data_IF_776582956453
#
_entry.id   IF_776582956453
#
_cell.length_a   1.000
_cell.length_b   1.000
_cell.length_c   1.000
_cell.angle_alpha   90.00
_cell.angle_beta   90.00
_cell.angle_gamma   90.00
#
_symmetry.space_group_name_H-M   'P 1'
#
loop_
_entity.id
_entity.type
_entity.pdbx_description
1 polymer ?
#
# COMPACT_ATOMS: atom_id res chain seq x y z
N UNK A 1 17.93 21.74 17.58
CA UNK A 1 16.73 21.03 17.59
C UNK A 1 15.95 22.06 16.44
N UNK A 2 16.03 21.56 15.65
CA UNK A 2 14.71 21.81 14.10
C UNK A 2 13.13 21.86 14.56
N UNK A 3 12.73 23.07 15.51
CA UNK A 3 11.17 22.69 15.07
C UNK A 3 10.87 22.49 14.10
N UNK A 4 9.91 20.98 13.58
CA UNK A 4 9.23 21.30 12.40
C UNK A 4 7.95 21.87 12.86
N UNK A 5 7.76 23.21 12.46
CA UNK A 5 6.15 23.68 12.17
C UNK A 5 5.30 22.13 12.13
N UNK A 6 4.08 22.57 12.50
CA UNK A 6 3.34 21.51 12.44
C UNK A 6 2.72 21.31 11.08
N UNK A 7 2.51 20.52 10.39
CA UNK A 7 2.03 20.06 9.34
C UNK A 7 0.63 20.74 9.21
N UNK A 8 0.47 22.44 8.16
CA UNK A 8 -1.03 22.92 8.08
C UNK A 8 -1.54 22.16 6.54
N UNK A 9 -1.03 21.25 6.07
CA UNK A 9 -1.68 20.75 4.69
C UNK A 9 -1.07 19.36 4.47
N UNK A 10 -1.89 18.34 4.81
CA UNK A 10 -1.93 16.74 4.08
C UNK A 10 -2.07 16.40 3.00
N UNK A 11 -1.05 15.86 2.01
CA UNK A 11 -1.70 15.70 0.52
C UNK A 11 -1.02 14.35 0.04
N UNK A 12 -1.17 13.76 -0.95
CA UNK A 12 -0.66 12.57 -1.61
C UNK A 12 -1.00 12.12 -3.22
N UNK A 13 -0.36 11.75 -3.80
CA UNK A 13 0.23 11.37 -5.00
C UNK A 13 1.14 10.71 -5.27
N UNK A 14 1.27 10.42 -6.56
CA UNK A 14 1.60 9.14 -7.21
C UNK A 14 2.61 9.28 -8.31
N UNK A 15 4.18 8.33 -8.73
CA UNK A 15 4.48 8.30 -9.66
C UNK A 15 3.86 7.30 -10.59
N UNK A 16 2.62 7.52 -11.27
CA UNK A 16 1.83 6.65 -12.12
C UNK A 16 2.80 6.13 -13.31
N UNK A 17 2.97 5.01 -13.43
CA UNK A 17 4.08 4.16 -14.56
C UNK A 17 3.25 3.31 -15.43
N UNK A 18 4.07 2.81 -16.77
CA UNK A 18 3.46 1.72 -17.60
C UNK A 18 5.12 1.40 -17.93
N UNK A 19 4.76 0.44 -18.39
CA UNK A 19 5.88 -0.32 -19.45
C UNK A 19 5.99 -0.37 -20.99
N UNK A 20 6.47 0.05 -21.24
CA UNK A 20 6.45 0.34 -23.13
C UNK A 20 6.80 -1.07 -23.21
N UNK A 21 6.15 -1.26 -24.88
CA UNK A 21 6.61 -2.38 -25.98
C UNK A 21 7.97 -3.05 -25.77
N UNK A 22 8.74 -2.15 -25.80
CA UNK A 22 10.81 -1.94 -26.18
C UNK A 22 11.05 -2.38 -24.54
N UNK A 23 10.30 -2.57 -23.73
CA UNK A 23 10.88 -2.66 -22.11
C UNK A 23 11.07 -1.12 -21.19
N UNK A 24 10.95 -0.23 -21.77
CA UNK A 24 11.18 0.84 -21.37
C UNK A 24 10.17 1.06 -20.31
N UNK A 25 10.02 2.21 -19.77
CA UNK A 25 8.93 2.33 -18.43
C UNK A 25 8.87 4.05 -18.79
N UNK A 26 7.76 4.53 -18.85
CA UNK A 26 7.14 5.81 -19.31
C UNK A 26 6.50 6.15 -17.74
N UNK A 27 6.26 7.39 -17.62
CA UNK A 27 5.59 8.12 -15.77
C UNK A 27 4.54 8.96 -16.41
N UNK A 28 3.39 8.72 -15.94
CA UNK A 28 2.68 10.06 -16.38
C UNK A 28 2.23 11.35 -15.61
N UNK A 29 2.49 12.38 -16.03
CA UNK A 29 2.30 14.25 -15.89
C UNK A 29 1.34 14.57 -16.01
N UNK A 30 0.91 15.71 -14.83
CA UNK A 30 -0.50 16.00 -15.17
C UNK A 30 0.13 17.95 -15.26
N UNK A 31 -0.67 18.30 -16.48
CA UNK A 31 -0.08 20.11 -16.94
C UNK A 31 -1.72 20.61 -15.96
N UNK A 32 -1.50 21.76 -15.14
CA UNK A 32 -2.43 22.80 -14.31
C UNK A 32 -2.49 24.34 -15.34
N UNK A 33 -3.63 24.34 -15.88
CA UNK A 33 -3.58 25.67 -16.84
C UNK A 33 -3.55 26.73 -15.40
N UNK A 34 -3.80 26.88 -14.62
CA UNK A 34 -3.75 27.54 -13.44
C UNK A 34 -3.05 28.56 -12.73
N UNK A 35 -1.68 27.36 -13.33
CA UNK A 35 -0.59 27.52 -12.98
C UNK A 35 0.55 27.78 -14.03
N UNK A 36 0.41 26.97 -15.04
CA UNK A 36 1.16 26.63 -16.35
C UNK A 36 2.84 25.80 -16.24
N UNK A 37 2.04 25.05 -15.35
CA UNK A 37 2.81 23.87 -14.07
C UNK A 37 2.47 22.41 -14.84
N UNK A 38 4.06 21.54 -15.32
CA UNK A 38 3.86 20.45 -15.07
C UNK A 38 4.49 19.72 -13.91
N UNK A 39 3.55 18.60 -13.74
CA UNK A 39 3.72 17.98 -12.07
C UNK A 39 3.15 16.42 -11.62
N UNK A 40 3.44 15.78 -10.51
CA UNK A 40 3.26 14.40 -10.77
C UNK A 40 1.83 14.98 -9.94
N UNK A 41 0.49 13.97 -10.19
CA UNK A 41 -0.49 13.96 -9.78
C UNK A 41 -0.66 14.02 -8.24
N UNK A 42 -1.75 14.58 -7.40
CA UNK A 42 -1.71 15.05 -6.59
C UNK A 42 -2.78 15.76 -5.89
N UNK A 43 -3.19 15.50 -4.80
CA UNK A 43 -4.69 16.44 -3.96
C UNK A 43 -4.27 16.12 -2.72
N UNK A 44 -5.23 17.13 -2.03
CA UNK A 44 -5.20 17.24 -0.14
C UNK A 44 -5.84 16.02 -0.05
N UNK A 45 -5.62 15.01 1.47
CA UNK A 45 -6.62 14.60 2.18
C UNK A 45 -7.95 15.00 2.07
N UNK A 46 -9.00 14.22 1.90
CA UNK A 46 -10.01 14.15 2.74
C UNK A 46 -10.27 13.74 4.42
N UNK A 47 -11.30 14.43 4.95
CA UNK A 47 -10.89 13.76 6.45
C UNK A 47 -11.57 12.71 6.59
N UNK A 48 -10.12 12.31 7.50
CA UNK A 48 -9.92 10.79 7.79
C UNK A 48 -9.62 9.96 6.82
N UNK A 49 -9.63 10.49 5.91
CA UNK A 49 -8.60 9.78 4.60
C UNK A 49 -7.55 9.34 4.57
N UNK A 50 -7.43 7.99 4.50
CA UNK A 50 -5.98 7.16 4.41
C UNK A 50 -5.08 7.96 3.52
N UNK A 51 -3.64 8.52 3.76
CA UNK A 51 -3.18 9.18 2.57
C UNK A 51 -2.86 7.92 1.12
N UNK A 52 -2.48 6.51 1.46
CA UNK A 52 -2.59 5.69 0.22
C UNK A 52 -4.03 6.18 -0.29
N UNK A 53 -4.96 6.28 0.06
CA UNK A 53 -6.16 6.40 -0.83
C UNK A 53 -6.53 7.42 -1.16
N UNK A 54 -6.13 8.56 -1.25
CA UNK A 54 -5.78 9.76 -1.44
C UNK A 54 -4.94 9.88 -2.55
N UNK A 55 -3.48 9.21 -2.35
CA UNK A 55 -3.05 9.19 -3.56
C UNK A 55 -3.53 8.58 -4.81
N UNK A 56 -4.43 7.32 -4.66
CA UNK A 56 -4.88 6.79 -5.73
C UNK A 56 -6.15 6.93 -6.53
N UNK A 57 -6.60 8.11 -5.67
CA UNK A 57 -7.58 9.26 -5.99
C UNK A 57 -7.51 9.73 -6.57
N UNK A 58 -6.31 11.09 -6.51
CA UNK A 58 -6.19 11.76 -6.81
C UNK A 58 -5.10 11.50 -8.19
N UNK A 59 -4.52 10.42 -8.40
CA UNK A 59 -4.24 10.28 -9.74
C UNK A 59 -4.80 9.50 -10.73
N UNK A 60 -6.04 9.19 -9.71
CA UNK A 60 -7.30 8.63 -11.04
C UNK A 60 -8.17 9.80 -11.68
N UNK A 61 -8.49 10.75 -10.69
CA UNK A 61 -8.90 11.97 -10.62
C UNK A 61 -8.17 12.91 -11.72
N UNK A 62 -6.80 13.13 -11.49
CA UNK A 62 -5.88 14.18 -12.20
C UNK A 62 -5.92 13.55 -13.76
N UNK A 63 -5.59 12.07 -13.87
CA UNK A 63 -5.05 11.80 -14.77
C UNK A 63 -5.80 10.65 -15.61
N UNK A 64 -7.16 10.15 -15.05
CA UNK A 64 -7.64 9.30 -15.58
C UNK A 64 -6.91 8.06 -15.73
N UNK A 65 -6.16 7.58 -14.99
CA UNK A 65 -5.60 6.64 -14.66
C UNK A 65 -5.55 5.85 -13.67
N UNK A 66 -5.83 4.43 -13.53
CA UNK A 66 -6.58 3.30 -12.48
C UNK A 66 -5.25 2.98 -12.25
N UNK A 67 -4.23 3.13 -11.14
CA UNK A 67 -3.22 2.99 -10.25
C UNK A 67 -3.19 1.87 -9.74
N UNK A 68 -2.20 0.81 -9.44
CA UNK A 68 -2.09 0.18 -8.14
C UNK A 68 -0.77 0.64 -7.34
N UNK A 69 -0.51 0.73 -6.30
CA UNK A 69 0.49 1.05 -5.31
C UNK A 69 1.11 -0.42 -5.06
N UNK A 70 2.20 0.58 -5.51
CA UNK A 70 4.02 -0.59 -5.16
C UNK A 70 4.38 -0.11 -3.98
N UNK A 71 4.96 0.83 -4.29
CA UNK A 71 6.08 1.10 -3.30
C UNK A 71 5.82 2.84 -2.34
N UNK A 72 6.57 3.18 -1.36
CA UNK A 72 6.14 4.41 -1.04
C UNK A 72 7.53 5.47 -1.49
N UNK A 73 7.78 6.64 -1.64
CA UNK A 73 8.38 7.05 -2.41
C UNK A 73 8.64 7.82 -1.43
N UNK A 74 9.79 8.86 -1.41
CA UNK A 74 9.97 9.99 -0.18
C UNK A 74 8.84 11.32 -0.41
N UNK A 75 8.87 11.37 0.50
CA UNK A 75 7.68 12.75 1.26
C UNK A 75 8.27 14.41 0.73
N UNK A 76 7.78 14.75 0.72
CA UNK A 76 8.40 16.20 0.01
C UNK A 76 7.41 17.16 0.87
N UNK A 77 8.07 18.46 1.90
CA UNK A 77 7.58 19.42 2.07
C UNK A 77 7.91 20.69 1.52
N UNK A 78 6.95 21.04 1.68
CA UNK A 78 7.00 22.64 0.80
C UNK A 78 5.94 23.65 1.69
N UNK A 79 5.86 24.91 1.44
CA UNK A 79 5.00 25.97 1.67
C UNK A 79 3.80 26.27 0.29
N UNK A 80 2.72 26.01 0.80
CA UNK A 80 1.94 26.36 -0.43
C UNK A 80 0.49 27.41 0.68
N UNK A 81 0.57 28.36 -0.21
CA UNK A 81 -0.55 29.56 0.76
C UNK A 81 -0.34 29.98 1.90
N UNK A 82 1.44 30.01 2.02
CA UNK A 82 2.25 30.46 3.26
C UNK A 82 1.77 29.27 4.17
N UNK A 83 0.91 28.19 4.42
CA UNK A 83 1.03 26.68 4.93
C UNK A 83 2.15 25.82 5.02
N UNK A 84 2.46 24.94 5.31
CA UNK A 84 3.20 23.96 5.46
C UNK A 84 2.84 23.02 4.98
N UNK A 85 2.71 22.38 4.06
CA UNK A 85 2.22 21.08 3.37
C UNK A 85 3.47 20.02 3.05
N UNK A 86 2.75 18.84 3.47
CA UNK A 86 3.37 17.46 3.17
C UNK A 86 2.58 16.44 2.25
N UNK A 87 3.41 16.42 1.39
CA UNK A 87 2.91 15.08 -0.15
C UNK A 87 3.41 13.87 0.51
N UNK A 88 2.83 12.82 0.52
CA UNK A 88 3.50 11.40 0.44
C UNK A 88 3.13 10.92 -0.77
N UNK A 89 4.00 10.48 -1.32
CA UNK A 89 4.25 9.38 -2.69
C UNK A 89 4.19 8.14 -2.83
N UNK A 90 3.85 7.61 -3.79
CA UNK A 90 4.06 5.92 -4.16
C UNK A 90 4.56 6.26 -5.78
N UNK A 91 5.34 4.81 -5.68
CA UNK A 91 5.10 3.88 -7.27
C UNK A 91 4.00 3.54 -7.20
N UNK A 92 3.00 3.86 -8.51
CA UNK A 92 1.83 3.14 -9.21
C UNK A 92 2.03 2.48 -10.28
N UNK A 93 1.61 1.10 -10.49
CA UNK A 93 1.93 0.76 -11.88
C UNK A 93 0.06 0.80 -12.10
N UNK A 94 0.25 1.35 -13.52
CA UNK A 94 -1.27 1.50 -14.13
C UNK A 94 -1.34 0.41 -14.94
N UNK A 95 -2.59 -0.18 -14.35
CA UNK A 95 -3.64 -1.07 -15.19
C UNK A 95 -4.83 -0.73 -15.89
N UNK A 96 -4.59 0.33 -16.18
CA UNK A 96 -5.67 0.52 -17.22
C UNK A 96 -5.83 2.97 -17.14
N UNK A 97 -6.71 2.93 -18.54
CA UNK A 97 -6.54 4.40 -18.41
C UNK A 97 -8.06 4.35 -19.28
N UNK A 98 -8.14 5.64 -18.91
CA UNK A 98 -10.27 6.46 -19.12
C UNK A 98 -9.93 6.94 -20.44
N UNK A 99 -9.23 7.13 -20.97
CA UNK A 99 -9.26 8.31 -21.97
C UNK A 99 -9.60 9.68 -21.46
N UNK A 100 -8.11 10.20 -21.02
CA UNK A 100 -8.26 11.80 -20.10
C UNK A 100 -9.48 12.29 -20.60
N UNK A 101 -9.76 12.86 -19.81
CA UNK A 101 -10.83 13.85 -20.02
C UNK A 101 -10.15 15.41 -19.73
N UNK A 102 -9.90 16.71 -20.20
CA UNK A 102 -9.49 17.75 -20.22
C UNK A 102 -10.69 18.31 -19.26
N UNK A 103 -10.43 19.17 -17.77
CA UNK A 103 -10.84 19.61 -16.45
C UNK A 103 -10.28 21.23 -16.79
N UNK A 104 -11.21 21.99 -15.03
CA UNK A 104 -10.24 22.66 -15.07
C UNK A 104 -9.34 22.70 -14.25
N UNK A 105 -9.13 21.92 -13.42
CA UNK A 105 -8.00 21.56 -13.08
C UNK A 105 -6.81 21.04 -13.48
N UNK A 106 -6.38 19.80 -14.61
CA UNK A 106 -5.69 19.43 -15.15
C UNK A 106 -6.43 19.69 -16.42
N UNK A 107 -5.73 20.53 -17.94
CA UNK A 107 -6.08 20.38 -18.93
C UNK A 107 -5.11 19.41 -20.26
N UNK A 108 -4.18 18.68 -19.53
CA UNK A 108 -3.51 17.68 -20.68
C UNK A 108 -2.76 16.87 -19.43
N UNK A 109 -2.47 15.69 -19.82
CA UNK A 109 -1.93 14.54 -19.47
C UNK A 109 -0.41 14.15 -20.47
N UNK A 110 0.62 13.88 -20.12
CA UNK A 110 1.56 13.44 -21.28
C UNK A 110 2.14 11.76 -20.39
N UNK A 111 2.52 11.01 -21.09
CA UNK A 111 3.41 9.95 -20.66
C UNK A 111 4.89 10.14 -21.17
N UNK A 112 5.77 9.97 -20.24
CA UNK A 112 7.32 10.66 -20.69
C UNK A 112 8.18 9.08 -19.84
N UNK A 113 8.95 8.86 -20.55
CA UNK A 113 10.86 8.43 -20.10
C UNK A 113 10.84 8.91 -18.99
N UNK A 114 11.81 8.44 -18.00
CA UNK A 114 11.67 9.34 -16.83
C UNK A 114 12.96 10.22 -16.77
N UNK A 115 13.99 9.97 -17.40
CA UNK A 115 14.38 11.23 -17.97
C UNK A 115 14.32 12.34 -18.35
N UNK A 116 12.75 12.56 -19.41
CA UNK A 116 12.18 13.60 -20.05
C UNK A 116 11.31 13.76 -18.99
N UNK A 117 10.99 13.38 -18.23
CA UNK A 117 9.83 13.47 -17.17
C UNK A 117 10.37 14.58 -16.30
N UNK A 118 11.53 14.23 -15.98
CA UNK A 118 12.82 14.84 -14.79
C UNK A 118 13.07 16.11 -15.28
N UNK A 119 13.21 16.09 -16.91
CA UNK A 119 13.60 17.73 -17.40
C UNK A 119 12.30 19.04 -17.81
N UNK A 120 10.94 17.52 -17.97
CA UNK A 120 9.40 18.50 -18.03
C UNK A 120 8.64 18.97 -16.89
N UNK A 121 9.21 18.48 -15.64
CA UNK A 121 8.78 19.21 -14.26
C UNK A 121 8.83 20.59 -13.75
N UNK A 122 7.87 20.83 -13.39
CA UNK A 122 8.26 22.49 -13.19
C UNK A 122 8.72 22.80 -11.82
N UNK A 123 8.70 21.86 -10.72
CA UNK A 123 9.48 21.82 -9.81
C UNK A 123 10.43 20.98 -9.02
N UNK A 124 11.44 21.67 -8.88
CA UNK A 124 12.95 20.55 -8.59
C UNK A 124 12.40 19.35 -7.59
N UNK A 125 11.16 19.22 -6.52
CA UNK A 125 11.04 18.61 -5.54
C UNK A 125 10.55 17.14 -6.05
N UNK A 126 9.58 17.72 -7.63
CA UNK A 126 8.88 16.37 -8.21
C UNK A 126 9.94 15.96 -9.00
N UNK A 127 11.01 16.50 -9.29
CA UNK A 127 12.20 16.03 -9.78
C UNK A 127 13.00 14.81 -9.22
N UNK A 128 12.76 15.14 -7.67
CA UNK A 128 13.75 14.37 -6.90
C UNK A 128 12.30 13.03 -6.60
N UNK A 129 11.16 13.12 -6.64
CA UNK A 129 10.45 12.18 -6.62
C UNK A 129 10.54 11.00 -7.77
N UNK A 130 10.57 11.69 -9.12
CA UNK A 130 10.85 10.70 -9.85
C UNK A 130 12.59 10.44 -9.98
N UNK A 131 13.12 10.57 -10.21
CA UNK A 131 14.92 10.38 -9.65
C UNK A 131 14.62 9.25 -8.71
N UNK A 132 13.96 9.10 -7.22
CA UNK A 132 13.74 8.19 -6.25
C UNK A 132 13.08 6.99 -7.02
N UNK A 133 11.96 7.06 -7.57
CA UNK A 133 11.29 6.37 -8.60
C UNK A 133 12.19 5.46 -9.60
N UNK A 134 13.09 6.21 -10.53
CA UNK A 134 14.32 5.68 -11.07
C UNK A 134 14.96 4.61 -10.98
N UNK A 135 15.79 4.67 -9.53
CA UNK A 135 16.31 4.21 -8.60
C UNK A 135 15.42 3.26 -7.75
N UNK A 136 14.20 2.45 -8.27
CA UNK A 136 13.27 1.18 -7.52
C UNK A 136 13.52 0.44 -8.61
N UNK A 137 14.53 -0.86 -8.13
CA UNK A 137 14.56 -2.09 -8.84
C UNK A 137 13.10 -2.45 -9.50
N UNK A 138 12.59 -3.18 -10.06
CA UNK A 138 11.42 -3.81 -10.82
C UNK A 138 11.09 -4.65 -10.05
N UNK A 139 9.86 -4.28 -9.21
CA UNK A 139 8.97 -4.83 -8.54
C UNK A 139 7.89 -5.88 -9.18
N UNK A 140 8.18 -7.04 -8.48
CA UNK A 140 7.74 -8.58 -9.23
C UNK A 140 6.57 -8.77 -8.56
N UNK A 141 6.24 -8.36 -7.38
CA UNK A 141 5.44 -8.74 -6.99
C UNK A 141 4.69 -7.92 -5.69
N UNK A 142 3.28 -8.03 -5.76
CA UNK A 142 2.91 -7.11 -4.11
C UNK A 142 1.68 -7.91 -3.39
N UNK A 143 2.29 -7.83 -2.32
CA UNK A 143 1.12 -8.44 -0.99
C UNK A 143 0.67 -7.32 0.18
N UNK A 144 -0.63 -7.10 -0.04
CA UNK A 144 -1.51 -6.60 1.08
C UNK A 144 -1.19 -7.67 2.41
N UNK A 145 -0.74 -7.08 3.79
CA UNK A 145 -0.41 -8.34 4.81
C UNK A 145 -0.83 -7.36 5.68
N UNK A 146 -2.38 -7.43 6.15
CA UNK A 146 -3.46 -7.10 7.66
C UNK A 146 -2.80 -8.20 8.93
N UNK A 147 -3.22 -7.58 9.47
CA UNK A 147 -3.16 -8.82 11.11
C UNK A 147 -4.77 -7.97 10.93
N UNK A 148 -5.31 -9.59 11.96
CA UNK A 148 -6.16 -9.16 12.24
C UNK A 148 -6.92 -8.42 12.92
N UNK A 149 -7.89 -7.43 13.07
CA UNK A 149 -8.84 -6.84 13.67
C UNK A 149 -9.05 -7.18 15.15
N UNK A 150 -9.67 -6.11 15.96
CA UNK A 150 -10.05 -6.61 17.23
C UNK A 150 -11.02 -7.32 17.45
N UNK A 151 -10.96 -8.07 18.62
CA UNK A 151 -11.72 -9.81 18.42
C UNK A 151 -12.47 -9.89 20.12
N UNK A 152 -12.47 -8.79 20.96
CA UNK A 152 -12.49 -8.80 22.68
C UNK A 152 -11.44 -8.77 23.03
N UNK A 153 -11.24 -9.68 24.09
CA UNK A 153 -10.46 -10.19 25.33
C UNK A 153 -10.68 -12.17 25.30
N UNK A 154 -9.70 -12.47 25.50
CA UNK A 154 -9.65 -13.81 25.69
C UNK A 154 -10.55 -14.45 26.63
N UNK A 155 -9.67 -14.08 27.80
CA UNK A 155 -10.43 -13.97 29.00
C UNK A 155 -11.80 -14.21 29.41
N UNK A 156 -12.37 -13.77 28.33
CA UNK A 156 -13.70 -13.48 28.27
C UNK A 156 -14.76 -14.40 26.72
N UNK A 157 -13.91 -15.16 26.52
CA UNK A 157 -14.52 -16.02 25.69
C UNK A 157 -14.84 -17.43 26.12
N UNK A 158 -15.76 -17.83 25.82
CA UNK A 158 -16.12 -19.27 26.48
C UNK A 158 -15.91 -20.83 25.71
N UNK A 159 -15.91 -20.65 24.16
CA UNK A 159 -15.44 -21.42 23.13
C UNK A 159 -13.53 -21.26 23.53
N UNK A 160 -13.31 -22.33 22.00
CA UNK A 160 -11.36 -22.31 21.80
C UNK A 160 -11.77 -20.93 21.07
N UNK A 161 -10.04 -20.93 21.16
CA UNK A 161 -9.67 -19.22 20.86
C UNK A 161 -10.08 -19.17 19.26
N UNK A 162 -9.69 -20.26 18.47
CA UNK A 162 -9.58 -20.45 17.43
C UNK A 162 -11.25 -19.64 16.33
N UNK A 163 -12.02 -20.06 17.49
CA UNK A 163 -13.83 -19.57 17.27
C UNK A 163 -13.82 -18.10 17.38
N UNK A 164 -13.11 -17.90 18.23
CA UNK A 164 -13.40 -16.43 18.85
C UNK A 164 -13.39 -15.27 17.61
N UNK A 165 -14.66 -14.47 17.78
CA UNK A 165 -14.97 -13.35 16.40
C UNK A 165 -14.59 -12.16 16.64
N UNK A 166 -14.50 -11.47 15.15
CA UNK A 166 -14.42 -9.59 15.83
C UNK A 166 -15.29 -9.11 16.72
N UNK A 167 -14.82 -8.09 17.52
CA UNK A 167 -16.33 -7.63 18.28
C UNK A 167 -16.19 -6.35 17.48
N UNK A 168 -17.05 -5.41 17.66
CA UNK A 168 -18.07 -4.26 17.28
C UNK A 168 -16.97 -3.24 16.35
N UNK A 169 -15.87 -3.04 17.30
CA UNK A 169 -14.76 -2.15 16.92
C UNK A 169 -13.68 -2.80 15.71
N UNK A 170 -13.73 -4.55 15.74
CA UNK A 170 -13.14 -5.16 14.80
C UNK A 170 -14.06 -4.86 13.89
N UNK A 171 -15.10 -5.28 13.88
CA UNK A 171 -15.78 -5.08 12.42
C UNK A 171 -15.58 -3.81 12.03
N UNK A 172 -15.85 -2.43 12.27
CA UNK A 172 -15.61 -1.32 12.19
C UNK A 172 -13.77 -1.07 11.08
N UNK A 173 -12.77 -2.02 11.99
CA UNK A 173 -11.47 -1.91 11.75
C UNK A 173 -11.15 -2.50 10.45
N UNK A 174 -12.45 -3.99 10.26
CA UNK A 174 -12.46 -4.64 9.18
C UNK A 174 -12.61 -4.19 7.36
N UNK A 175 -13.84 -3.25 7.72
CA UNK A 175 -14.36 -2.08 6.94
C UNK A 175 -13.40 -1.12 6.50
N UNK A 176 -13.16 -0.51 7.15
CA UNK A 176 -11.90 0.73 7.26
C UNK A 176 -10.47 0.05 6.39
N UNK A 177 -10.31 -1.25 6.72
CA UNK A 177 -8.96 -2.01 5.58
C UNK A 177 -9.59 -2.21 4.24
N UNK A 178 -10.65 -2.42 4.18
CA UNK A 178 -11.13 -3.24 2.91
C UNK A 178 -10.89 -2.67 1.72
N UNK A 179 -10.73 -1.06 1.73
CA UNK A 179 -10.56 -0.26 0.74
C UNK A 179 -8.60 -0.36 0.45
N UNK A 180 -8.27 -0.60 1.63
CA UNK A 180 -6.43 -0.89 1.33
C UNK A 180 -6.06 -2.02 0.82
N UNK A 181 -6.93 -2.98 1.35
CA UNK A 181 -6.54 -4.67 0.77
C UNK A 181 -6.82 -4.38 -1.13
N UNK A 182 -8.27 -3.93 -1.45
CA UNK A 182 -8.28 -3.76 -2.56
C UNK A 182 -7.55 -2.93 -3.51
N UNK A 183 -6.71 -2.17 -3.12
CA UNK A 183 -5.77 -1.38 -3.81
C UNK A 183 -5.02 -1.95 -4.69
N UNK A 184 -4.50 -3.00 -3.58
CA UNK A 184 -3.18 -3.77 -4.59
C UNK A 184 -3.64 -4.92 -6.15
N UNK A 185 -5.36 -4.54 -5.90
CA UNK A 185 -6.27 -5.63 -6.66
C UNK A 185 -5.53 -6.97 -6.23
N UNK A 186 -6.00 -7.54 -5.14
CA UNK A 186 -5.56 -8.90 -4.96
C UNK A 186 -6.24 -9.90 -5.83
N UNK A 187 -5.50 -10.85 -6.44
CA UNK A 187 -6.60 -12.33 -7.60
C UNK A 187 -6.84 -13.17 -6.28
N UNK A 188 -6.22 -13.67 -4.85
CA UNK A 188 -6.30 -14.01 -4.05
C UNK A 188 -6.59 -13.68 -2.86
N UNK A 189 -7.38 -13.54 -1.59
CA UNK A 189 -7.12 -13.37 -0.51
C UNK A 189 -6.72 -15.10 0.27
N UNK A 190 -6.00 -14.87 1.45
CA UNK A 190 -5.52 -15.82 2.34
C UNK A 190 -5.89 -15.38 4.12
N UNK A 191 -6.11 -16.21 4.72
CA UNK A 191 -6.07 -16.18 5.70
C UNK A 191 -5.79 -17.04 6.77
N UNK A 192 -4.92 -16.39 8.06
CA UNK A 192 -4.45 -17.60 8.96
C UNK A 192 -5.81 -18.11 9.43
N UNK A 193 -5.91 -19.58 10.04
CA UNK A 193 -7.43 -20.38 10.47
C UNK A 193 -8.24 -19.87 11.10
N UNK A 194 -7.37 -18.80 12.38
CA UNK A 194 -8.30 -18.19 13.65
C UNK A 194 -9.55 -17.55 12.62
N UNK A 195 -10.72 -17.45 13.25
CA UNK A 195 -12.16 -16.95 12.78
C UNK A 195 -11.93 -15.45 12.34
N UNK A 196 -11.40 -14.74 13.55
CA UNK A 196 -10.61 -13.53 13.50
C UNK A 196 -10.41 -12.70 12.30
N UNK A 197 -9.19 -13.93 12.17
CA UNK A 197 -8.38 -13.44 10.82
C UNK A 197 -8.82 -13.79 9.64
N UNK A 198 -10.21 -14.38 9.27
CA UNK A 198 -11.10 -14.76 8.47
C UNK A 198 -12.15 -13.79 8.25
N UNK A 199 -12.80 -13.37 8.96
CA UNK A 199 -13.14 -12.17 9.57
C UNK A 199 -12.65 -11.16 8.99
N UNK A 200 -11.77 -10.63 9.57
CA UNK A 200 -10.65 -9.38 9.18
C UNK A 200 -10.69 -9.16 7.58
N UNK A 201 -10.50 -10.23 6.78
CA UNK A 201 -10.93 -9.81 5.41
C UNK A 201 -12.63 -10.01 4.77
N UNK A 202 -13.44 -10.44 5.39
CA UNK A 202 -14.63 -10.30 4.81
C UNK A 202 -14.80 -9.72 4.34
N UNK A 203 -14.86 -8.24 4.73
CA UNK A 203 -15.83 -6.94 3.69
C UNK A 203 -14.79 -6.50 2.58
N UNK A 204 -13.30 -6.77 2.31
CA UNK A 204 -12.22 -6.97 1.45
C UNK A 204 -13.09 -8.17 0.31
N UNK A 205 -13.20 -9.43 0.73
CA UNK A 205 -13.33 -10.46 0.00
C UNK A 205 -14.99 -10.25 -0.75
N UNK A 206 -15.96 -9.57 0.21
CA UNK A 206 -16.98 -9.09 -0.21
C UNK A 206 -17.07 -8.42 -1.71
N UNK A 207 -15.91 -7.13 -1.46
CA UNK A 207 -15.93 -6.07 -1.91
C UNK A 207 -15.85 -6.80 -4.09
N UNK A 208 -14.31 -7.56 -3.26
CA UNK A 208 -13.78 -8.25 -4.99
C UNK A 208 -14.50 -9.57 -5.51
N UNK A 209 -15.64 -9.83 -4.75
CA UNK A 209 -15.83 -10.95 -5.10
C UNK A 209 -14.68 -12.48 -4.93
N UNK A 210 -14.30 -12.33 -4.19
CA UNK A 210 -13.05 -13.37 -4.13
C UNK A 210 -13.40 -13.95 -2.88
N UNK A 211 -13.09 -15.43 -2.65
CA UNK A 211 -13.10 -16.12 -1.36
C UNK A 211 -11.78 -15.94 -0.54
N UNK A 212 -11.67 -16.53 0.54
CA UNK A 212 -10.93 -16.49 1.41
C UNK A 212 -10.27 -18.04 1.25
N UNK A 213 -8.98 -18.06 1.36
CA UNK A 213 -8.37 -19.53 1.37
C UNK A 213 -7.60 -19.12 2.84
N UNK A 214 -8.04 -20.84 3.64
CA UNK A 214 -7.15 -20.65 4.69
C UNK A 214 -5.76 -21.30 4.32
N UNK A 215 -5.10 -20.37 4.82
CA UNK A 215 -3.13 -21.22 5.40
C UNK A 215 -2.97 -20.93 5.88
N UNK A 216 -2.36 -22.43 7.44
CA UNK A 216 -1.80 -22.32 8.27
C UNK A 216 -0.37 -21.97 8.32
N UNK A 217 0.66 -21.64 7.64
CA UNK A 217 1.51 -20.93 7.84
C UNK A 217 1.55 -19.97 8.13
N UNK A 218 0.37 -19.08 8.18
CA UNK A 218 0.11 -17.66 9.39
C UNK A 218 -0.41 -17.84 10.05
N UNK A 219 -0.64 -18.87 10.52
CA UNK A 219 -1.30 -19.26 12.22
C UNK A 219 0.15 -18.99 12.81
N UNK A 220 -0.53 -18.68 14.59
CA UNK A 220 0.62 -18.76 15.45
C UNK A 220 0.62 -19.69 16.12
N UNK A 221 1.92 -20.09 16.66
CA UNK A 221 2.32 -21.12 17.11
C UNK A 221 1.26 -21.92 18.51
N UNK A 222 1.60 -23.02 17.83
CA UNK A 222 0.27 -23.95 19.29
C UNK A 222 1.26 -24.48 20.24
N UNK A 223 0.16 -25.05 21.42
CA UNK A 223 1.49 -25.10 22.48
C UNK A 223 2.42 -26.42 21.83
N UNK A 224 3.93 -25.88 22.08
CA UNK A 224 4.97 -26.76 21.79
C UNK A 224 5.59 -26.20 20.17
N UNK A 225 5.38 -25.20 19.40
CA UNK A 225 5.30 -24.58 18.46
C UNK A 225 6.38 -23.47 18.88
N UNK A 226 7.46 -22.95 17.76
CA UNK A 226 8.32 -21.81 18.31
C UNK A 226 7.96 -21.16 17.24
N UNK A 227 7.97 -19.79 18.19
CA UNK A 227 7.59 -18.25 17.39
C UNK A 227 7.84 -18.10 16.07
N UNK A 228 9.30 -18.45 16.10
CA UNK A 228 10.53 -18.45 14.64
C UNK A 228 10.13 -19.17 14.10
N UNK A 229 9.86 -20.73 13.90
CA UNK A 229 9.13 -21.18 13.18
C UNK A 229 8.31 -21.22 12.19
N UNK A 230 7.24 -20.40 13.11
CA UNK A 230 5.97 -19.63 12.47
C UNK A 230 6.31 -18.61 11.45
N UNK A 231 6.81 -17.98 12.03
CA UNK A 231 7.47 -16.62 11.51
C UNK A 231 8.36 -17.20 10.43
N UNK A 232 9.34 -18.13 10.11
CA UNK A 232 9.65 -18.45 8.97
C UNK A 232 8.63 -18.90 7.93
N UNK A 233 7.89 -19.78 8.04
CA UNK A 233 6.72 -20.35 7.26
C UNK A 233 5.87 -18.86 6.96
N UNK A 234 5.36 -18.66 7.55
CA UNK A 234 4.85 -17.01 7.29
C UNK A 234 5.78 -16.21 6.40
N UNK A 235 7.09 -16.01 6.33
CA UNK A 235 7.85 -15.36 5.61
C UNK A 235 8.27 -16.34 4.31
N UNK A 236 8.52 -17.51 4.20
CA UNK A 236 8.85 -18.16 3.22
C UNK A 236 7.50 -18.20 2.15
N UNK A 237 6.27 -18.27 2.71
CA UNK A 237 4.89 -18.32 2.40
C UNK A 237 4.20 -16.90 1.42
N UNK A 238 5.11 -15.93 2.22
CA UNK A 238 5.36 -14.66 1.65
C UNK A 238 6.27 -14.66 0.07
N UNK A 239 7.22 -14.95 0.42
CA UNK A 239 8.10 -15.17 -1.17
C UNK A 239 7.53 -15.83 -2.32
N UNK A 240 7.11 -17.32 -1.42
CA UNK A 240 6.28 -17.89 -2.70
C UNK A 240 4.88 -17.14 -3.57
N UNK A 241 3.90 -16.41 -2.61
CA UNK A 241 3.19 -15.98 -2.94
C UNK A 241 3.76 -14.55 -4.00
N UNK A 242 4.84 -13.84 -3.66
CA UNK A 242 5.29 -12.92 -4.15
C UNK A 242 5.73 -13.69 -5.68
N UNK A 243 6.38 -14.08 -5.52
CA UNK A 243 7.09 -15.06 -6.76
C UNK A 243 6.31 -15.49 -7.98
N UNK A 244 5.05 -16.06 -7.70
CA UNK A 244 4.02 -15.89 -8.66
C UNK A 244 3.93 -14.88 -9.21
N UNK A 245 3.89 -13.92 -9.17
CA UNK A 245 3.98 -12.44 -9.63
C UNK A 245 2.40 -11.92 -9.80
N UNK A 246 1.42 -12.66 -8.79
CA UNK A 246 0.31 -12.31 -8.84
C UNK A 246 0.03 -11.16 -7.60
N UNK A 247 -0.64 -10.28 -7.31
CA UNK A 247 -1.09 -9.21 -6.11
C UNK A 247 -1.91 -10.54 -5.35
N UNK A 248 -1.55 -10.29 -3.88
CA UNK A 248 -2.44 -11.29 -3.05
C UNK A 248 -2.62 -10.40 -1.46
N UNK A 249 -4.04 -10.88 -0.82
CA UNK A 249 -4.16 -10.15 0.33
C UNK A 249 -4.32 -10.98 1.10
N UNK A 250 -3.42 -10.76 2.18
CA UNK A 250 -3.30 -12.02 3.28
C UNK A 250 -3.85 -11.42 4.40
N UNK A 251 -4.08 -12.16 5.67
CA UNK A 251 -4.56 -11.91 6.99
C UNK A 251 -3.78 -12.99 8.15
N UNK A 252 -2.97 -11.99 8.95
CA UNK A 252 -2.21 -13.12 9.58
C UNK A 252 -2.09 -12.37 11.42
N UNK A 253 -1.75 -13.06 12.36
CA UNK A 253 -1.49 -12.75 13.60
C UNK A 253 -0.27 -11.59 14.17
N UNK A 254 -0.59 -11.00 15.17
CA UNK A 254 0.41 -10.46 16.11
C UNK A 254 2.09 -10.79 16.55
N UNK A 255 2.01 -12.21 16.66
CA UNK A 255 3.18 -12.75 16.97
C UNK A 255 3.92 -13.41 15.92
N UNK A 256 3.42 -13.39 14.16
CA UNK A 256 4.01 -14.12 13.12
C UNK A 256 4.40 -12.98 12.21
N UNK A 257 3.92 -11.61 12.20
CA UNK A 257 4.25 -10.73 11.22
C UNK A 257 5.41 -9.84 11.60
N UNK A 258 5.74 -9.36 12.71
CA UNK A 258 7.11 -9.02 13.12
C UNK A 258 8.09 -9.70 12.76
N UNK A 259 8.37 -10.86 13.08
CA UNK A 259 9.17 -12.14 12.68
C UNK A 259 9.39 -12.43 11.32
N UNK A 260 8.32 -12.40 11.04
CA UNK A 260 8.38 -12.84 9.28
C UNK A 260 8.59 -11.57 8.68
N UNK A 261 8.37 -10.12 8.93
CA UNK A 261 8.91 -9.21 8.12
C UNK A 261 10.41 -9.07 8.71
N UNK A 262 10.79 -9.40 9.65
CA UNK A 262 12.23 -8.98 10.19
C UNK A 262 13.12 -9.78 9.25
N UNK A 263 12.80 -11.17 8.82
CA UNK A 263 13.18 -11.91 8.21
C UNK A 263 13.24 -11.97 6.79
N UNK A 264 12.09 -11.43 6.04
CA UNK A 264 12.39 -10.56 5.04
C UNK A 264 13.01 -9.53 4.45
N UNK A 265 12.89 -8.73 5.42
CA UNK A 265 13.99 -7.29 5.34
C UNK A 265 15.57 -7.71 5.73
N UNK A 266 15.67 -8.41 6.25
CA UNK A 266 17.07 -8.97 6.57
C UNK A 266 17.92 -8.33 7.55
N UNK A 267 16.78 -7.54 8.98
CA UNK A 267 16.99 -6.22 10.02
C UNK A 267 15.82 -6.24 10.40
N UNK A 268 16.55 -5.69 12.00
CA UNK A 268 15.45 -5.42 13.08
C UNK A 268 14.82 -4.46 13.17
N UNK A 269 13.96 -4.38 12.46
CA UNK A 269 13.18 -2.89 12.08
C UNK A 269 11.87 -2.67 13.61
N UNK A 270 10.75 -2.00 13.22
CA UNK A 270 9.97 -1.78 14.26
C UNK A 270 8.70 -2.47 13.12
N UNK A 271 8.66 -3.63 12.88
CA UNK A 271 7.46 -4.31 12.37
C UNK A 271 5.89 -4.94 13.18
N UNK A 272 6.26 -3.74 14.49
CA UNK A 272 4.91 -4.08 15.50
C UNK A 272 3.83 -3.72 14.61
N UNK A 273 2.89 -5.07 14.84
CA UNK A 273 1.62 -4.30 14.04
C UNK A 273 0.17 -4.28 14.39
N UNK A 274 -0.36 -2.97 14.69
CA UNK A 274 -1.74 -2.94 15.68
C UNK A 274 -2.61 -3.81 15.32
N UNK A 275 -3.45 -4.35 15.80
CA UNK A 275 -4.58 -4.95 15.07
C UNK A 275 -5.45 -4.03 14.70
N UNK A 276 -5.99 -4.79 13.21
CA UNK A 276 -6.69 -3.76 11.90
C UNK A 276 -5.99 -2.78 11.59
N UNK A 277 -4.38 -3.05 11.77
CA UNK A 277 -3.50 -1.99 10.90
C UNK A 277 -3.18 -3.88 9.45
N UNK A 278 -1.81 -3.41 8.80
CA UNK A 278 -0.86 -4.38 8.05
C UNK A 278 -0.07 -3.38 7.53
N UNK A 279 0.56 -3.57 6.02
CA UNK A 279 1.53 -3.47 5.17
C UNK A 279 1.30 -3.51 3.65
N UNK A 280 1.85 -2.43 2.95
CA UNK A 280 1.94 -3.11 1.82
C UNK A 280 3.28 -3.53 1.22
N UNK A 281 3.73 -4.71 0.73
CA UNK A 281 5.37 -5.11 0.88
C UNK A 281 5.50 -5.45 -0.56
N UNK A 282 6.61 -4.72 -1.33
CA UNK A 282 6.68 -5.01 -2.30
C UNK A 282 8.21 -5.88 -2.72
N UNK A 283 7.62 -6.73 -3.53
CA UNK A 283 9.26 -7.32 -3.84
C UNK A 283 10.13 -7.30 -5.39
N UNK A 284 11.19 -7.34 -5.28
CA UNK A 284 11.79 -7.93 -6.67
C UNK A 284 11.85 -9.72 -6.48
N UNK A 285 12.74 -9.55 -7.69
CA UNK A 285 13.73 -11.05 -7.86
C UNK A 285 14.05 -11.57 -6.45
N UNK A 286 14.73 -10.88 -6.17
CA UNK A 286 15.63 -10.79 -5.14
C UNK A 286 15.44 -10.73 -3.80
N UNK A 287 14.22 -10.52 -3.57
CA UNK A 287 13.36 -10.74 -1.91
C UNK A 287 12.71 -9.43 -1.95
N UNK A 288 12.10 -9.20 -0.58
CA UNK A 288 11.84 -8.00 -0.04
C UNK A 288 12.50 -6.78 -0.02
N UNK A 289 11.62 -5.38 -1.10
CA UNK A 289 11.89 -4.53 -1.53
C UNK A 289 11.74 -3.31 -0.26
N UNK A 290 10.18 -2.99 -0.33
CA UNK A 290 10.11 -2.42 0.92
C UNK A 290 8.81 -2.93 1.94
N UNK A 291 8.33 -2.21 2.68
CA UNK A 291 7.44 -2.71 3.61
C UNK A 291 6.95 -1.36 4.31
N UNK A 292 5.76 -1.00 3.60
CA UNK A 292 4.96 0.41 4.10
C UNK A 292 3.81 0.11 4.68
N UNK A 293 4.09 0.31 5.88
CA UNK A 293 2.62 0.52 6.97
C UNK A 293 0.94 1.68 6.70
N UNK A 294 0.00 0.78 6.79
CA UNK A 294 -0.94 0.78 6.42
C UNK A 294 -2.14 1.05 7.33
#
# INVERSE_FOLDING_TARGET
>A
MVDEEPVGIRAAGGVAWRSTDDGGVEVCLVHRPRYGDWSLPKGKLERGEHPLLAAVREVAEESDVRAVPQVRLPSVRYRSEGRPKLVDYWSMRAVGTGGFQPGTEVDDVCWLDVDAAVERVSYPHDAQVLAAFAALPRVTGTVALVRHAHAGRRATWSGPDTGRPLDAEGVAQARALAPLVALVRPVRLLSASPRRCVQTLGPAAAALDLPIEVCGDFDEPQPGQQVDECALAAAGRLVELAAAGQPVGVCSQGKVIPGALARLAGRDDDFGTAKGGGWLLAFTADGLLAADRF
#
